data_IF_197392379383
#
_entry.id   IF_197392379383
#
_cell.length_a   1.000
_cell.length_b   1.000
_cell.length_c   1.000
_cell.angle_alpha   90.00
_cell.angle_beta   90.00
_cell.angle_gamma   90.00
#
_symmetry.space_group_name_H-M   'P 1'
#
loop_
_entity.id
_entity.type
_entity.pdbx_description
1 polymer ?
#
# COMPACT_ATOMS: atom_id res chain seq x y z
N UNK A 1 -32.73 -4.38 9.42
CA UNK A 1 -32.21 -5.09 7.32
C UNK A 1 -30.77 -4.09 7.69
N UNK A 2 -29.69 -4.82 7.74
CA UNK A 2 -28.29 -4.70 7.85
C UNK A 2 -27.91 -5.00 6.55
N UNK A 3 -28.06 -3.94 5.37
CA UNK A 3 -26.96 -3.75 4.47
C UNK A 3 -25.78 -4.48 4.52
N UNK A 4 -25.21 -5.25 4.59
CA UNK A 4 -24.06 -6.10 4.60
C UNK A 4 -23.25 -5.88 3.35
N UNK A 5 -22.82 -4.90 2.50
CA UNK A 5 -22.29 -4.48 1.09
C UNK A 5 -20.84 -4.92 1.37
N UNK A 6 -20.48 -6.35 1.51
CA UNK A 6 -19.08 -6.91 0.51
C UNK A 6 -18.48 -5.72 -0.81
N UNK A 7 -17.77 -4.87 0.31
CA UNK A 7 -16.62 -4.19 -0.55
C UNK A 7 -15.94 -5.24 -1.43
N UNK A 8 -16.00 -5.26 -2.84
CA UNK A 8 -14.97 -6.52 -3.08
C UNK A 8 -14.24 -5.23 -3.78
N UNK A 9 -13.09 -5.39 -3.82
CA UNK A 9 -11.45 -4.85 -4.07
C UNK A 9 -11.04 -5.46 -5.66
N UNK A 10 -10.27 -4.69 -6.40
CA UNK A 10 -10.18 -5.30 -7.63
C UNK A 10 -8.49 -5.95 -7.35
N UNK A 11 -7.87 -5.28 -6.34
CA UNK A 11 -6.60 -5.25 -6.46
C UNK A 11 -6.51 -5.06 -4.84
N UNK A 12 -5.59 -6.26 -4.33
CA UNK A 12 -5.41 -5.99 -2.66
C UNK A 12 -3.51 -6.15 -2.59
N UNK A 13 -3.07 -4.87 -2.33
CA UNK A 13 -1.56 -4.86 -2.14
C UNK A 13 -1.30 -5.15 -0.76
N UNK A 14 -0.92 -6.23 0.05
CA UNK A 14 0.27 -6.50 1.03
C UNK A 14 1.80 -5.76 1.19
N UNK A 15 1.38 -4.90 2.20
CA UNK A 15 2.91 -4.35 2.43
C UNK A 15 3.08 -2.98 2.24
N UNK A 16 2.76 -1.74 3.52
CA UNK A 16 2.98 -0.19 3.15
C UNK A 16 4.20 0.27 3.01
N UNK A 17 5.02 -0.78 2.96
CA UNK A 17 6.81 -0.27 2.37
C UNK A 17 6.37 0.55 1.18
N UNK A 18 7.47 1.36 1.08
CA UNK A 18 7.75 2.09 -0.27
C UNK A 18 7.37 1.60 -1.35
N UNK A 19 7.86 -0.15 -1.76
CA UNK A 19 7.39 -0.86 -2.62
C UNK A 19 5.47 -1.16 -2.71
N UNK A 20 5.10 -1.28 -1.93
CA UNK A 20 3.87 -1.58 -1.78
C UNK A 20 2.66 0.05 -2.02
N UNK A 21 3.47 0.77 -1.56
CA UNK A 21 3.04 2.16 -1.83
C UNK A 21 2.93 3.00 -3.31
N UNK A 22 3.87 2.52 -3.84
CA UNK A 22 4.40 3.02 -5.43
C UNK A 22 3.49 2.11 -5.89
N UNK A 23 3.65 0.60 -6.12
CA UNK A 23 2.54 0.02 -6.61
C UNK A 23 1.02 0.34 -6.67
N UNK A 24 0.26 0.58 -5.44
CA UNK A 24 -0.40 1.07 -5.33
C UNK A 24 -0.56 2.01 -6.14
N UNK A 25 -0.06 3.42 -5.57
CA UNK A 25 -0.43 4.77 -6.31
C UNK A 25 0.04 4.42 -7.88
N UNK A 26 0.44 3.85 -8.81
CA UNK A 26 0.73 3.69 -9.82
C UNK A 26 -0.84 2.69 -10.22
N UNK A 27 -1.28 1.88 -9.93
CA UNK A 27 -2.76 1.04 -9.65
C UNK A 27 -3.95 2.71 -9.44
N UNK A 28 -3.63 3.46 -8.92
CA UNK A 28 -4.42 4.70 -8.62
C UNK A 28 -4.70 5.12 -9.73
N UNK A 29 -4.15 4.90 -10.78
CA UNK A 29 -4.07 6.12 -12.00
C UNK A 29 -5.53 5.25 -12.80
N UNK A 30 -6.08 3.84 -12.63
CA UNK A 30 -6.93 3.56 -12.80
C UNK A 30 -8.64 3.63 -12.10
N UNK A 31 -9.39 3.37 -12.95
CA UNK A 31 -10.61 3.29 -11.91
C UNK A 31 -10.99 1.46 -11.52
N UNK A 32 -10.14 2.01 -10.59
CA UNK A 32 -9.66 0.50 -9.51
C UNK A 32 -10.14 0.61 -8.11
N UNK A 33 -11.19 0.00 -7.51
CA UNK A 33 -11.08 -0.25 -5.94
C UNK A 33 -9.67 -1.08 -5.37
N UNK A 34 -9.14 -0.36 -4.84
CA UNK A 34 -7.98 -1.20 -4.56
C UNK A 34 -7.66 -0.34 -3.12
N UNK A 35 -7.27 -1.74 -2.26
CA UNK A 35 -6.91 -2.29 -1.23
C UNK A 35 -5.50 -2.40 -0.54
N UNK A 36 -4.87 -1.69 0.11
CA UNK A 36 -3.01 -1.53 0.65
C UNK A 36 -4.05 -2.00 2.45
N UNK A 37 -2.96 -3.22 2.85
CA UNK A 37 -2.87 -3.65 4.05
C UNK A 37 -1.29 -3.78 4.55
N UNK A 38 -1.06 -3.13 5.32
CA UNK A 38 -0.09 -3.05 6.61
C UNK A 38 -0.05 -3.42 7.89
N UNK A 39 0.86 -4.21 8.54
CA UNK A 39 0.64 -4.90 9.52
C UNK A 39 0.89 -4.13 10.36
N UNK A 40 1.59 -2.85 10.53
CA UNK A 40 2.58 -2.55 11.30
C UNK A 40 1.56 -0.83 11.34
N UNK A 41 1.63 0.25 12.48
CA UNK A 41 0.97 0.75 13.32
C UNK A 41 0.59 1.83 12.12
N UNK A 42 1.60 2.38 11.56
CA UNK A 42 1.99 3.35 10.41
C UNK A 42 2.71 3.11 8.90
N UNK A 43 2.60 3.20 7.96
CA UNK A 43 2.85 3.41 6.96
C UNK A 43 4.83 3.26 6.83
N UNK A 44 5.49 2.27 5.87
CA UNK A 44 6.93 2.21 6.00
C UNK A 44 7.25 2.14 7.60
N UNK A 45 6.99 1.74 8.32
CA UNK A 45 7.48 1.31 9.64
C UNK A 45 8.65 0.22 9.64
N UNK A 46 8.66 -1.01 8.60
CA UNK A 46 9.61 -1.20 8.75
C UNK A 46 10.88 -0.83 7.73
N UNK A 47 11.95 -1.74 6.92
CA UNK A 47 12.83 -1.24 6.16
C UNK A 47 13.02 0.27 5.19
N UNK A 48 11.53 0.16 4.96
CA UNK A 48 11.79 1.70 4.57
C UNK A 48 11.47 2.71 5.12
N UNK A 49 11.28 2.58 6.59
CA UNK A 49 11.58 4.08 7.58
C UNK A 49 13.04 3.24 8.50
N UNK A 50 13.86 2.75 8.60
CA UNK A 50 15.17 2.19 8.54
C UNK A 50 15.81 2.23 8.04
N UNK A 51 16.19 2.97 6.74
CA UNK A 51 17.07 3.05 5.73
C UNK A 51 18.01 4.24 5.92
N UNK A 52 19.44 4.36 5.54
CA UNK A 52 19.95 5.62 5.51
C UNK A 52 19.77 6.81 5.33
N UNK A 53 18.14 6.54 4.37
CA UNK A 53 17.72 8.13 4.06
C UNK A 53 18.58 8.47 2.49
N UNK A 54 19.36 7.75 1.82
CA UNK A 54 20.16 8.25 1.01
C UNK A 54 20.12 7.35 -0.01
N UNK A 55 19.73 8.42 -1.23
CA UNK A 55 19.64 7.92 -3.00
C UNK A 55 20.63 8.13 -3.39
N UNK A 56 21.30 6.99 -3.98
CA UNK A 56 22.61 6.72 -5.09
C UNK A 56 22.18 5.87 -5.57
N UNK A 57 23.20 6.19 -7.36
CA UNK A 57 23.48 4.68 -7.85
C UNK A 57 23.88 3.87 -7.86
N UNK A 58 24.86 3.53 -6.59
CA UNK A 58 25.86 2.65 -6.41
C UNK A 58 27.26 3.65 -6.01
#
# INVERSE_FOLDING_TARGET
MSDNKRVVYDVAVIGGGVVGSAVLRELARYDLRLLLLEREADLAEGISKGNSGVIHAG
#
